data_IF_790797171708
#
_entry.id   IF_790797171708
#
_cell.length_a   1.000
_cell.length_b   1.000
_cell.length_c   1.000
_cell.angle_alpha   90.00
_cell.angle_beta   90.00
_cell.angle_gamma   90.00
#
_symmetry.space_group_name_H-M   'P 1'
#
loop_
_entity.id
_entity.type
_entity.pdbx_description
1 polymer ?
#
# COMPACT_ATOMS: atom_id res chain seq x y z
N UNK A 1 -15.19 -29.66 -18.49
CA UNK A 1 -14.94 -28.48 -17.90
C UNK A 1 -13.57 -28.46 -17.64
N UNK A 2 -12.45 -28.40 -18.28
CA UNK A 2 -11.05 -28.75 -17.59
C UNK A 2 -10.74 -26.98 -17.00
N UNK A 3 -10.58 -27.07 -15.20
CA UNK A 3 -10.24 -25.52 -14.79
C UNK A 3 -8.92 -25.53 -15.02
N UNK A 4 -8.66 -24.78 -15.57
CA UNK A 4 -7.18 -24.32 -15.48
C UNK A 4 -6.82 -23.45 -14.67
N UNK A 5 -6.02 -24.66 -14.23
CA UNK A 5 -5.08 -23.78 -12.54
C UNK A 5 -4.17 -23.22 -13.34
N UNK A 6 -4.00 -22.07 -13.57
CA UNK A 6 -2.99 -21.23 -13.63
C UNK A 6 -2.31 -20.71 -12.66
N UNK A 7 -0.85 -21.48 -12.74
CA UNK A 7 0.01 -21.83 -12.10
C UNK A 7 0.44 -20.69 -11.79
N UNK A 8 0.59 -19.76 -10.76
CA UNK A 8 1.29 -18.35 -10.26
C UNK A 8 2.84 -18.53 -10.74
N UNK A 9 3.48 -17.91 -11.09
CA UNK A 9 4.56 -17.30 -11.97
C UNK A 9 5.09 -16.36 -11.88
N UNK A 10 6.36 -15.74 -10.87
CA UNK A 10 6.90 -15.09 -10.11
C UNK A 10 7.26 -13.88 -11.28
N UNK A 11 8.12 -14.19 -12.41
CA UNK A 11 8.44 -13.63 -13.99
C UNK A 11 7.66 -13.13 -15.09
N UNK A 12 6.49 -14.02 -14.99
CA UNK A 12 5.08 -13.53 -15.80
C UNK A 12 4.46 -12.33 -15.47
N UNK A 13 4.29 -11.14 -16.50
CA UNK A 13 3.17 -10.69 -16.33
C UNK A 13 2.14 -10.46 -16.01
N UNK A 14 0.97 -9.67 -15.22
CA UNK A 14 -0.35 -10.17 -15.16
C UNK A 14 -0.84 -9.41 -16.58
N UNK A 15 -0.38 -7.98 -16.53
CA UNK A 15 -1.00 -7.13 -17.52
C UNK A 15 -0.14 -6.79 -18.32
N UNK A 16 -0.87 -6.49 -19.64
CA UNK A 16 -0.38 -6.27 -20.91
C UNK A 16 0.40 -4.12 -20.23
N UNK A 17 1.28 -3.62 -20.65
CA UNK A 17 1.80 -2.77 -20.30
C UNK A 17 0.78 -1.65 -20.54
N UNK A 18 -0.31 -1.62 -21.54
CA UNK A 18 -1.00 -0.16 -21.54
C UNK A 18 -2.26 -0.52 -19.92
N UNK A 19 -2.81 -1.62 -19.76
CA UNK A 19 -3.68 -2.00 -18.76
C UNK A 19 -3.08 -1.96 -17.44
N UNK A 20 -1.91 -1.90 -17.16
CA UNK A 20 -0.45 -2.37 -15.85
C UNK A 20 -1.19 -0.41 -15.90
N UNK A 21 -0.16 0.58 -16.86
CA UNK A 21 -0.04 1.82 -17.03
C UNK A 21 -1.38 2.49 -15.79
N UNK A 22 -2.75 2.09 -17.16
CA UNK A 22 -4.07 2.42 -16.34
C UNK A 22 -4.20 2.04 -15.45
N UNK A 23 -3.81 1.43 -14.80
CA UNK A 23 -4.47 0.92 -13.13
C UNK A 23 -3.18 1.54 -12.16
N UNK A 24 -1.84 1.72 -12.35
CA UNK A 24 -1.27 2.95 -11.65
C UNK A 24 -1.37 4.17 -11.92
N UNK A 25 -2.10 4.81 -13.10
CA UNK A 25 -2.41 6.35 -13.33
C UNK A 25 -3.97 6.26 -12.31
N UNK A 26 -4.72 5.37 -12.36
CA UNK A 26 -6.00 5.36 -11.39
C UNK A 26 -5.76 5.36 -9.92
N UNK A 27 -4.92 4.83 -9.77
CA UNK A 27 -4.83 4.39 -7.77
C UNK A 27 -3.81 5.47 -7.66
N UNK A 28 -2.85 6.04 -8.27
CA UNK A 28 -1.92 7.07 -7.93
C UNK A 28 -2.53 8.61 -7.61
N UNK A 29 -3.86 8.80 -7.95
CA UNK A 29 -4.86 9.79 -8.01
C UNK A 29 -4.88 10.01 -6.24
N UNK A 30 -5.17 9.48 -5.57
CA UNK A 30 -5.18 9.38 -3.91
C UNK A 30 -3.94 9.87 -3.65
N UNK A 31 -2.45 10.26 -4.54
CA UNK A 31 -1.12 10.96 -4.13
C UNK A 31 -1.17 12.22 -4.55
N UNK A 32 -2.31 12.87 -5.39
CA UNK A 32 -2.59 14.45 -6.09
C UNK A 32 -2.41 15.42 -4.78
N UNK A 33 -2.22 16.07 -4.46
CA UNK A 33 -2.72 17.29 -3.37
C UNK A 33 -4.10 17.98 -3.61
N UNK A 34 -4.50 18.23 -4.81
CA UNK A 34 -5.86 18.79 -5.48
C UNK A 34 -6.75 17.26 -5.35
N UNK A 35 -6.76 16.35 -5.04
CA UNK A 35 -7.78 15.28 -5.20
C UNK A 35 -8.69 15.47 -3.68
N UNK A 36 -9.56 16.35 -4.00
CA UNK A 36 -10.34 17.01 -2.92
C UNK A 36 -11.53 15.69 -2.44
N UNK A 37 -11.96 14.85 -3.63
CA UNK A 37 -12.64 13.69 -3.00
C UNK A 37 -11.87 12.21 -1.73
N UNK A 38 -10.24 12.39 -1.79
CA UNK A 38 -9.57 12.34 -0.90
C UNK A 38 -9.69 12.32 0.50
N UNK A 39 -10.12 13.89 0.59
CA UNK A 39 -10.57 14.78 1.93
C UNK A 39 -11.57 13.97 2.55
N UNK A 40 -12.51 13.73 2.01
CA UNK A 40 -13.97 13.35 2.76
C UNK A 40 -13.66 11.80 2.87
N UNK A 41 -13.09 10.80 1.78
CA UNK A 41 -12.65 9.35 1.87
C UNK A 41 -12.51 9.26 3.62
N UNK A 42 -10.90 9.98 3.38
CA UNK A 42 -9.64 9.61 4.72
C UNK A 42 -10.35 10.06 5.70
N UNK A 43 -11.43 10.65 6.18
CA UNK A 43 -12.46 10.99 7.38
C UNK A 43 -13.43 9.70 7.67
N UNK A 44 -13.90 9.42 6.53
CA UNK A 44 -15.12 7.81 6.57
C UNK A 44 -14.00 6.79 6.86
N UNK A 45 -13.13 6.63 6.47
CA UNK A 45 -11.87 5.33 7.05
C UNK A 45 -11.83 5.80 8.11
N UNK A 46 -10.96 6.65 8.39
CA UNK A 46 -10.75 6.46 9.82
C UNK A 46 -11.72 6.49 11.27
N UNK A 47 -12.92 6.98 10.14
CA UNK A 47 -13.82 6.72 11.16
C UNK A 47 -14.69 4.98 11.71
N UNK A 48 -14.39 4.27 10.29
CA UNK A 48 -14.76 3.09 10.41
C UNK A 48 -13.22 2.08 11.20
N UNK A 49 -12.41 2.64 10.89
CA UNK A 49 -10.89 2.18 11.75
C UNK A 49 -11.47 2.17 13.48
N UNK A 50 -11.85 3.50 13.74
CA UNK A 50 -12.25 3.47 15.40
C UNK A 50 -13.16 2.31 15.58
N UNK A 51 -14.31 2.59 14.70
CA UNK A 51 -15.86 1.65 14.91
C UNK A 51 -14.94 -0.09 15.35
N UNK A 52 -14.09 -0.26 14.54
CA UNK A 52 -13.20 -1.64 14.31
C UNK A 52 -12.50 -1.86 15.54
N UNK A 53 -11.58 -0.73 15.84
CA UNK A 53 -10.91 -0.76 16.82
C UNK A 53 -11.89 -0.92 18.70
N UNK A 54 -13.10 -0.09 18.83
CA UNK A 54 -13.65 0.00 19.51
C UNK A 54 -14.58 -1.30 20.01
N UNK A 55 -15.11 -2.29 18.68
CA UNK A 55 -15.29 -3.02 18.92
C UNK A 55 -14.41 -4.60 19.17
N UNK A 56 -13.13 -4.56 18.50
CA UNK A 56 -12.14 -5.54 18.87
C UNK A 56 -12.15 -5.05 20.68
N UNK A 57 -12.00 -4.40 20.94
CA UNK A 57 -11.51 -3.96 22.34
C UNK A 57 -13.12 -4.26 23.42
N UNK A 58 -13.92 -4.13 22.94
CA UNK A 58 -15.47 -4.37 23.83
C UNK A 58 -15.45 -6.54 23.80
N UNK A 59 -14.32 -6.99 22.64
CA UNK A 59 -14.35 -8.21 22.55
C UNK A 59 -13.06 -9.11 23.31
N UNK A 60 -12.48 -7.91 23.54
CA UNK A 60 -10.69 -8.37 24.24
C UNK A 60 -10.03 -9.08 22.91
N UNK A 61 -10.12 -8.12 22.10
CA UNK A 61 -8.80 -8.77 20.63
C UNK A 61 -8.24 -7.06 20.68
N UNK A 62 -7.07 -8.06 20.53
CA UNK A 62 -6.04 -7.00 20.70
C UNK A 62 -6.59 -6.22 18.50
N UNK A 63 -6.51 -5.19 18.11
CA UNK A 63 -6.36 -4.27 16.66
C UNK A 63 -5.35 -3.52 16.43
N UNK A 64 -4.48 -4.41 15.25
CA UNK A 64 -3.52 -3.59 14.68
C UNK A 64 -3.70 -2.89 13.05
N UNK A 65 -3.33 -1.94 12.76
CA UNK A 65 -3.39 -1.67 11.31
C UNK A 65 -2.23 -1.74 10.70
N UNK A 66 -2.35 -2.07 9.65
CA UNK A 66 -1.27 -2.39 8.75
C UNK A 66 -1.23 -1.75 7.30
N UNK A 67 -0.34 -0.32 6.88
CA UNK A 67 0.05 0.13 5.53
C UNK A 67 0.84 -0.28 5.19
N UNK A 68 0.59 -1.24 3.76
CA UNK A 68 0.35 -1.46 2.83
C UNK A 68 1.50 -0.50 1.73
N UNK A 69 2.69 -0.58 0.97
CA UNK A 69 2.97 0.08 0.20
C UNK A 69 2.45 -0.03 -1.00
N UNK A 70 2.07 0.86 -2.43
CA UNK A 70 1.78 0.65 -3.39
C UNK A 70 2.97 0.75 -4.63
N UNK A 71 3.22 -0.22 -5.32
CA UNK A 71 4.53 -0.01 -6.14
C UNK A 71 4.88 1.48 -6.46
N UNK A 72 3.63 2.34 -6.30
CA UNK A 72 4.70 3.99 -7.08
C UNK A 72 5.24 4.34 -5.62
N UNK A 73 4.96 4.00 -4.67
CA UNK A 73 5.90 4.67 -3.79
C UNK A 73 7.07 4.10 -3.00
N UNK A 74 7.37 3.08 -4.12
CA UNK A 74 8.49 2.23 -3.87
C UNK A 74 9.33 2.27 -5.25
N UNK A 75 9.03 2.19 -6.56
CA UNK A 75 9.58 2.09 -7.46
C UNK A 75 9.66 3.61 -8.55
N UNK A 76 10.84 4.25 -8.27
CA UNK A 76 10.82 5.53 -8.63
C UNK A 76 10.87 5.85 -10.29
N UNK A 77 11.00 4.42 -11.23
CA UNK A 77 10.72 4.39 -12.36
C UNK A 77 9.45 4.73 -12.86
N UNK A 78 8.45 4.14 -12.04
CA UNK A 78 7.08 3.64 -11.98
C UNK A 78 6.61 4.83 -11.65
N UNK A 79 7.01 5.99 -10.99
CA UNK A 79 6.52 6.80 -10.10
C UNK A 79 6.98 8.40 -11.42
N UNK A 80 7.83 8.07 -12.08
CA UNK A 80 7.86 9.21 -12.99
C UNK A 80 6.77 8.90 -14.07
N UNK A 81 6.98 7.77 -14.65
CA UNK A 81 6.10 7.15 -15.27
C UNK A 81 4.67 7.95 -15.20
N UNK A 82 3.89 7.15 -13.86
CA UNK A 82 3.04 8.18 -13.47
C UNK A 82 2.54 9.44 -13.39
N UNK A 83 3.76 10.08 -12.96
CA UNK A 83 3.63 11.75 -13.23
C UNK A 83 3.41 11.96 -14.68
N UNK A 84 4.27 11.27 -15.36
CA UNK A 84 4.22 12.06 -16.75
C UNK A 84 2.65 11.58 -17.61
N UNK A 85 2.26 10.32 -16.74
CA UNK A 85 0.90 9.99 -17.75
C UNK A 85 -0.15 10.83 -17.22
N UNK A 86 -0.25 11.61 -15.98
CA UNK A 86 -1.20 12.07 -15.53
C UNK A 86 -0.96 13.99 -16.00
N UNK A 87 0.45 14.33 -17.02
CA UNK A 87 0.30 15.47 -17.49
C UNK A 87 0.50 16.38 -16.61
N UNK A 88 1.13 16.46 -15.36
CA UNK A 88 0.81 17.15 -14.53
C UNK A 88 2.74 17.52 -13.63
N UNK A 89 2.40 18.92 -12.83
CA UNK A 89 3.77 18.76 -12.41
C UNK A 89 4.38 17.54 -11.37
N UNK A 90 5.40 17.00 -11.03
CA UNK A 90 5.99 16.21 -9.91
C UNK A 90 5.28 17.02 -8.30
N UNK A 91 5.68 18.47 -8.68
CA UNK A 91 4.88 18.89 -7.27
C UNK A 91 3.53 19.10 -6.97
N UNK A 92 2.70 18.25 -8.00
CA UNK A 92 1.25 18.21 -7.64
C UNK A 92 0.85 16.80 -6.95
N UNK A 93 2.08 16.08 -6.69
CA UNK A 93 2.16 14.74 -6.24
C UNK A 93 2.81 14.47 -4.46
N UNK A 94 2.37 14.04 -3.47
CA UNK A 94 2.57 13.88 -2.32
C UNK A 94 2.52 12.30 -2.55
N UNK A 95 3.49 11.80 -2.71
CA UNK A 95 2.92 9.62 -2.44
C UNK A 95 3.52 9.76 -1.03
N UNK A 96 3.70 10.07 -0.13
CA UNK A 96 3.58 9.88 1.52
C UNK A 96 2.45 10.21 2.00
N UNK A 97 2.23 11.49 2.18
CA UNK A 97 0.53 12.48 2.27
C UNK A 97 -0.17 11.52 3.09
N UNK A 98 -0.73 10.57 2.17
CA UNK A 98 -2.15 9.47 2.83
C UNK A 98 -0.96 8.76 4.01
N UNK A 99 0.04 8.52 3.95
CA UNK A 99 0.67 7.50 5.12
C UNK A 99 0.78 8.56 5.87
N UNK A 100 1.35 9.64 5.79
CA UNK A 100 1.38 10.38 7.37
C UNK A 100 0.24 10.84 7.74
N UNK A 101 -0.77 11.14 7.23
CA UNK A 101 -2.02 11.61 7.27
C UNK A 101 -2.71 9.97 8.21
N UNK A 102 -2.79 9.08 7.72
CA UNK A 102 -2.94 8.23 8.54
C UNK A 102 -2.43 7.88 9.85
N UNK A 103 -1.21 7.68 9.86
CA UNK A 103 -0.14 7.54 11.14
C UNK A 103 -0.82 8.67 12.01
N UNK A 104 -0.69 10.07 11.58
CA UNK A 104 -1.09 10.91 12.66
C UNK A 104 -2.26 10.58 13.11
N UNK A 105 -3.53 10.42 12.18
CA UNK A 105 -4.95 9.46 13.63
C UNK A 105 -4.92 8.71 14.13
N UNK A 106 -4.34 7.75 13.67
CA UNK A 106 -3.91 6.27 14.43
C UNK A 106 -3.61 6.40 15.40
N UNK A 107 -2.27 7.22 15.83
CA UNK A 107 -1.65 7.47 16.39
C UNK A 107 -2.31 8.32 17.65
N UNK A 108 -2.99 9.23 17.47
CA UNK A 108 -3.91 9.97 18.33
C UNK A 108 -4.91 9.11 18.87
N UNK A 109 -5.82 8.50 18.13
CA UNK A 109 -6.54 7.40 18.45
C UNK A 109 -6.07 6.08 19.26
N UNK A 110 -4.62 6.77 19.53
CA UNK A 110 -3.93 4.68 20.30
C UNK A 110 -3.95 3.95 19.95
N UNK A 111 -4.66 3.87 18.11
CA UNK A 111 -4.47 2.76 17.49
C UNK A 111 -3.04 2.33 16.92
N UNK A 112 -2.77 0.88 17.39
CA UNK A 112 -1.17 0.75 16.49
C UNK A 112 -1.47 0.49 15.37
N UNK A 113 -0.14 0.67 14.83
CA UNK A 113 0.20 0.69 13.02
C UNK A 113 1.88 0.53 13.16
N UNK A 114 1.64 -0.42 11.92
CA UNK A 114 2.78 -0.65 11.36
C UNK A 114 2.91 -0.34 9.73
N UNK A 115 3.86 0.29 9.32
CA UNK A 115 4.02 1.09 8.47
C UNK A 115 5.19 0.50 7.57
N UNK A 116 4.88 -0.48 6.08
CA UNK A 116 6.08 -1.35 5.58
C UNK A 116 6.67 -0.47 4.50
N UNK A 117 5.77 1.09 4.04
CA UNK A 117 6.69 1.84 3.11
C UNK A 117 8.11 1.70 3.21
N UNK A 118 9.22 2.15 4.45
CA UNK A 118 10.09 2.61 4.38
C UNK A 118 11.00 1.24 4.23
N UNK A 119 10.36 -0.02 5.00
CA UNK A 119 10.97 -1.54 4.71
C UNK A 119 10.93 -1.96 3.37
N UNK A 120 9.99 -1.68 2.50
CA UNK A 120 10.04 -1.99 0.68
C UNK A 120 10.64 -1.15 -0.07
N UNK A 121 10.86 0.12 0.82
CA UNK A 121 11.54 1.17 -0.64
C UNK A 121 13.29 0.55 -0.22
N UNK A 122 13.74 -0.13 0.86
CA UNK A 122 14.88 -0.38 1.19
C UNK A 122 15.75 -1.19 0.73
N UNK A 123 14.44 -2.41 0.94
CA UNK A 123 14.81 -4.04 0.37
C UNK A 123 14.44 -3.92 -1.44
N UNK A 124 13.72 -3.07 -1.73
CA UNK A 124 13.65 -2.95 -3.48
C UNK A 124 15.10 -2.80 -4.03
N UNK A 125 15.34 -1.87 -3.74
CA UNK A 125 16.93 -1.39 -3.92
C UNK A 125 18.30 -2.97 -4.70
N UNK A 126 17.64 -4.07 -3.95
CA UNK A 126 18.48 -5.18 -4.00
C UNK A 126 17.40 -6.61 -4.80
N UNK A 127 16.26 -6.14 -4.52
CA UNK A 127 15.26 -7.25 -5.20
C UNK A 127 14.04 -7.01 -5.50
N UNK A 128 13.20 -7.64 -6.29
CA UNK A 128 11.88 -6.68 -7.07
C UNK A 128 10.84 -7.50 -5.57
N UNK A 129 10.13 -6.38 -5.32
CA UNK A 129 9.40 -6.60 -4.44
C UNK A 129 7.68 -7.22 -4.59
N UNK A 130 7.76 -6.46 -6.27
CA UNK A 130 5.88 -6.27 -7.19
C UNK A 130 6.53 -7.41 -7.44
N UNK A 131 5.19 -8.24 -8.33
CA UNK A 131 5.20 -8.77 -9.20
C UNK A 131 5.04 -7.68 -10.84
N UNK A 132 5.15 -8.47 -11.70
CA UNK A 132 5.77 -7.82 -12.54
C UNK A 132 4.45 -7.51 -13.95
N UNK A 133 4.20 -6.02 -13.86
CA UNK A 133 3.00 -5.07 -14.21
C UNK A 133 1.95 -6.32 -13.42
N UNK A 134 1.65 -5.98 -11.98
CA UNK A 134 0.30 -5.98 -11.09
C UNK A 134 0.76 -5.36 -10.09
N UNK A 135 -0.76 -4.83 -9.63
CA UNK A 135 -0.67 -3.84 -8.30
C UNK A 135 -0.79 -5.04 -7.07
N UNK A 136 -0.02 -6.04 -7.24
CA UNK A 136 0.33 -7.18 -6.06
C UNK A 136 1.68 -7.20 -6.10
N UNK A 137 2.38 -7.86 -4.97
CA UNK A 137 3.90 -8.12 -3.94
C UNK A 137 3.95 -9.31 -4.93
N UNK A 138 5.30 -9.98 -5.24
CA UNK A 138 5.84 -10.73 -5.68
C UNK A 138 6.04 -12.23 -4.31
N UNK A 139 6.28 -12.77 -4.74
CA UNK A 139 7.00 -14.13 -3.24
C UNK A 139 7.87 -13.30 -2.44
N UNK A 140 9.08 -12.70 -2.83
CA UNK A 140 9.25 -11.69 -1.85
C UNK A 140 9.14 -10.78 -0.82
N UNK A 141 7.99 -10.19 -1.83
CA UNK A 141 7.48 -8.76 -1.16
C UNK A 141 6.57 -9.36 -0.20
N UNK A 142 5.91 -10.49 -0.60
CA UNK A 142 4.78 -11.19 0.48
C UNK A 142 6.04 -11.48 1.71
N UNK A 143 6.99 -12.21 1.70
CA UNK A 143 8.20 -12.48 2.69
C UNK A 143 8.40 -11.79 3.52
N UNK A 144 8.89 -10.50 3.44
CA UNK A 144 9.60 -9.35 3.89
C UNK A 144 8.29 -8.91 4.83
N UNK A 145 6.89 -8.80 4.15
CA UNK A 145 5.92 -8.33 4.75
C UNK A 145 5.71 -9.62 5.78
N UNK A 146 5.55 -10.52 5.64
CA UNK A 146 5.21 -11.76 6.86
C UNK A 146 6.56 -11.67 7.93
N UNK A 147 7.91 -11.61 7.93
CA UNK A 147 8.92 -11.21 8.22
C UNK A 147 8.78 -10.20 9.58
N UNK A 148 8.12 -8.94 8.75
CA UNK A 148 8.42 -8.03 9.48
C UNK A 148 6.99 -7.58 10.40
N UNK A 149 5.91 -8.24 10.12
CA UNK A 149 4.65 -8.37 10.81
C UNK A 149 4.74 -9.34 11.76
N UNK A 150 5.59 -10.55 11.96
CA UNK A 150 5.90 -11.41 12.59
C UNK A 150 6.92 -10.90 13.96
N UNK A 151 7.77 -10.12 13.14
CA UNK A 151 8.57 -9.60 14.64
C UNK A 151 8.04 -9.03 15.37
N UNK A 152 7.48 -8.06 14.87
CA UNK A 152 6.12 -6.31 15.42
C UNK A 152 5.30 -7.84 16.16
N UNK A 153 4.75 -8.60 15.83
CA UNK A 153 3.52 -9.44 16.90
C UNK A 153 3.73 -10.12 17.73
N UNK A 154 5.34 -10.88 17.54
CA UNK A 154 5.98 -11.41 19.08
C UNK A 154 6.54 -10.25 19.69
N UNK A 155 7.46 -9.65 19.46
CA UNK A 155 8.03 -8.35 20.46
C UNK A 155 7.16 -7.74 21.49
N UNK A 156 5.63 -7.87 20.95
CA UNK A 156 4.28 -7.62 21.99
C UNK A 156 3.59 -8.38 22.33
N UNK A 157 4.44 -9.31 22.64
CA UNK A 157 4.15 -10.74 23.49
C UNK A 157 4.50 -10.15 25.10
#
# INVERSE_FOLDING_TARGET
MNAHISKYRDDQPTFDPATFMRFEVYRSSIFRKDNLGFQDLRQRVFHYLKKMRDLCQKKGIKFLVVIIPDEVQVNSSLQRKVIQAHGVSPDDFDFFGPNMWLKKHLSQAEIPLIDLTKSFIEHSKSKRLYKLRDTHWNIAGNQLAADILYQKLIDKQ
#
